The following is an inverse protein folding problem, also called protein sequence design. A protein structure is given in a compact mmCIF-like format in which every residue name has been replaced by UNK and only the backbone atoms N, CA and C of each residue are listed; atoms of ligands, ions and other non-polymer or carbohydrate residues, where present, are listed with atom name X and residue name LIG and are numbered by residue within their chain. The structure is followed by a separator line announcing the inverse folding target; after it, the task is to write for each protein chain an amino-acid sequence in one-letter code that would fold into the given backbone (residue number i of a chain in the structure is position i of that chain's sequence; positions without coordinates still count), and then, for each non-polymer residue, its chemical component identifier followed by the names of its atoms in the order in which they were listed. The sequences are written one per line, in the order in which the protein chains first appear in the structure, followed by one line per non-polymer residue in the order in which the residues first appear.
data_IF_869702160140
#
_entry.id   IF_869702160140
#
_cell.length_a   1.000
_cell.length_b   1.000
_cell.length_c   1.000
_cell.angle_alpha   90.00
_cell.angle_beta   90.00
_cell.angle_gamma   90.00
#
_symmetry.space_group_name_H-M   'P 1'
#
loop_
_entity.id
_entity.type
_entity.pdbx_description
1 polymer ?
#
# COMPACT_ATOMS: atom_id res chain seq x y z
N UNK A 1 22.58 25.63 -35.33
CA UNK A 1 21.79 26.96 -34.76
C UNK A 1 21.10 25.82 -34.10
N UNK A 2 21.52 26.17 -32.32
CA UNK A 2 20.77 25.28 -31.62
C UNK A 2 18.63 25.03 -31.28
N UNK A 3 18.89 23.64 -32.04
CA UNK A 3 17.09 23.38 -31.18
C UNK A 3 17.30 22.62 -29.91
N UNK A 4 17.94 23.13 -29.07
CA UNK A 4 17.65 22.04 -27.89
C UNK A 4 15.82 21.73 -27.66
N UNK A 5 15.54 20.61 -28.16
CA UNK A 5 14.76 20.35 -27.70
C UNK A 5 14.56 20.44 -26.60
N UNK A 6 13.43 21.65 -25.90
CA UNK A 6 12.28 21.42 -24.78
C UNK A 6 12.11 19.70 -24.29
N UNK A 7 12.44 18.89 -23.75
CA UNK A 7 12.15 17.90 -23.14
C UNK A 7 11.27 18.11 -22.00
N UNK A 8 10.32 19.43 -22.29
CA UNK A 8 9.34 19.67 -21.55
C UNK A 8 8.28 19.57 -21.38
N UNK A 9 7.81 19.73 -23.06
CA UNK A 9 6.65 19.84 -24.01
C UNK A 9 5.52 18.20 -23.50
N UNK A 10 4.98 17.84 -22.39
CA UNK A 10 3.28 17.21 -22.42
C UNK A 10 2.78 18.44 -21.80
N UNK A 11 2.16 19.10 -22.77
CA UNK A 11 1.34 20.44 -23.67
C UNK A 11 -0.27 19.98 -22.79
N UNK A 12 -0.53 19.03 -22.49
CA UNK A 12 -1.85 18.56 -22.36
C UNK A 12 -1.86 16.80 -22.23
N UNK A 13 -3.15 16.64 -21.47
CA UNK A 13 -3.43 14.86 -21.59
C UNK A 13 -3.95 14.67 -20.00
N UNK A 14 -4.55 13.35 -20.05
CA UNK A 14 -4.72 12.56 -18.84
C UNK A 14 -3.82 11.33 -18.31
N UNK A 15 -3.29 11.38 -17.01
CA UNK A 15 -2.90 10.29 -16.39
C UNK A 15 -4.14 9.61 -15.17
N UNK A 16 -4.71 8.33 -15.75
CA UNK A 16 -5.26 7.73 -15.09
C UNK A 16 -4.90 6.22 -13.69
N UNK A 17 -4.72 6.72 -12.80
CA UNK A 17 -3.93 5.66 -11.78
C UNK A 17 -4.98 5.24 -10.89
N UNK A 18 -5.41 4.10 -10.39
CA UNK A 18 -5.75 3.12 -9.77
C UNK A 18 -4.93 2.91 -8.38
N UNK A 19 -5.50 2.98 -7.29
CA UNK A 19 -4.54 2.69 -5.84
C UNK A 19 -5.32 2.37 -4.81
N UNK A 20 -5.34 2.19 -4.10
CA UNK A 20 -5.99 1.96 -2.58
C UNK A 20 -5.80 3.23 -1.54
N UNK A 21 -6.87 3.41 -1.17
CA UNK A 21 -6.30 4.84 -0.04
C UNK A 21 -5.27 4.44 0.86
N UNK A 22 -4.68 3.59 1.69
CA UNK A 22 -3.49 3.36 1.91
C UNK A 22 -2.43 4.03 1.24
N UNK A 23 -2.36 3.42 -0.15
CA UNK A 23 -1.29 3.56 -1.34
C UNK A 23 -1.29 5.44 -1.51
N UNK A 24 -2.12 5.27 -1.63
CA UNK A 24 -2.30 7.29 -1.73
C UNK A 24 -1.76 7.95 -1.26
N UNK A 25 -2.16 7.81 0.28
CA UNK A 25 -1.65 8.27 1.31
C UNK A 25 -0.75 8.65 1.82
N UNK A 26 0.28 7.22 1.73
CA UNK A 26 1.76 6.94 2.55
C UNK A 26 2.51 6.82 1.32
N UNK A 27 2.12 6.46 0.15
CA UNK A 27 3.25 6.23 -1.03
C UNK A 27 3.17 7.62 -2.10
N UNK A 28 2.02 7.18 -2.82
CA UNK A 28 1.77 7.91 -3.82
C UNK A 28 1.55 9.81 -3.81
N UNK A 29 1.15 10.43 -2.92
CA UNK A 29 0.88 11.80 -2.44
C UNK A 29 2.14 12.42 -2.73
N UNK A 30 3.27 12.33 -2.65
CA UNK A 30 4.84 12.97 -3.02
C UNK A 30 5.23 13.03 -4.53
N UNK A 31 4.99 12.02 -4.97
CA UNK A 31 5.28 11.58 -6.70
C UNK A 31 4.05 12.50 -7.28
N UNK A 32 2.61 12.42 -6.82
CA UNK A 32 1.69 13.16 -7.48
C UNK A 32 2.34 15.13 -7.32
N UNK A 33 2.70 15.30 -6.12
CA UNK A 33 2.73 16.74 -5.92
C UNK A 33 4.45 16.97 -7.03
N UNK A 34 5.60 16.10 -6.96
CA UNK A 34 6.65 16.19 -7.46
C UNK A 34 6.05 16.29 -9.75
N UNK A 35 5.23 15.16 -10.10
CA UNK A 35 4.56 15.53 -11.20
C UNK A 35 4.09 16.67 -11.86
N UNK A 36 2.96 16.90 -11.00
CA UNK A 36 2.13 18.42 -11.10
C UNK A 36 3.67 18.96 -11.88
N UNK A 37 3.89 19.87 -10.77
CA UNK A 37 5.64 20.60 -10.74
C UNK A 37 6.20 20.62 -11.70
N UNK A 38 6.24 19.37 -12.69
CA UNK A 38 7.11 19.35 -13.81
C UNK A 38 5.68 19.35 -14.98
N UNK A 39 4.72 18.82 -14.75
CA UNK A 39 3.57 19.23 -15.87
C UNK A 39 2.15 19.46 -15.61
N UNK A 40 2.57 20.75 -14.45
CA UNK A 40 1.00 21.19 -14.55
C UNK A 40 -0.14 21.37 -15.23
N UNK A 41 -0.15 20.98 -16.57
CA UNK A 41 -0.96 21.00 -17.86
C UNK A 41 -1.69 19.26 -17.67
N UNK A 42 -1.35 18.20 -17.21
CA UNK A 42 -1.73 17.67 -17.01
C UNK A 42 -3.18 17.44 -16.01
N UNK A 43 -4.04 16.58 -16.74
CA UNK A 43 -4.85 15.89 -15.67
C UNK A 43 -4.62 14.80 -15.24
N UNK A 44 -4.80 14.97 -13.41
CA UNK A 44 -4.89 13.62 -12.83
C UNK A 44 -5.95 12.91 -12.41
N UNK A 45 -6.05 12.15 -12.72
CA UNK A 45 -7.46 11.70 -12.16
C UNK A 45 -6.81 9.74 -11.26
N UNK A 46 -6.98 10.09 -9.90
CA UNK A 46 -6.57 8.87 -9.10
C UNK A 46 -8.34 8.51 -8.95
N UNK A 47 -8.15 7.00 -9.02
CA UNK A 47 -9.28 6.50 -9.05
C UNK A 47 -8.95 5.15 -7.88
N UNK A 48 -9.80 5.99 -6.31
CA UNK A 48 -9.38 5.31 -4.88
C UNK A 48 -10.48 3.71 -5.34
N UNK A 49 -9.70 2.61 -5.12
CA UNK A 49 -10.48 1.45 -5.00
C UNK A 49 -9.48 0.49 -4.06
N UNK A 50 -10.25 -0.89 -3.85
CA UNK A 50 -9.13 -1.90 -3.30
C UNK A 50 -8.39 -2.33 -4.34
N UNK A 51 -7.00 -2.55 -4.00
CA UNK A 51 -6.47 -3.52 -4.49
C UNK A 51 -6.45 -4.33 -5.97
N UNK A 52 -7.59 -5.19 -5.24
CA UNK A 52 -8.30 -6.07 -5.97
C UNK A 52 -8.98 -5.69 -6.89
N UNK A 53 -9.89 -4.44 -6.45
CA UNK A 53 -10.46 -3.86 -7.75
C UNK A 53 -10.20 -2.62 -8.57
N UNK A 54 -8.55 -2.17 -8.31
CA UNK A 54 -7.93 -1.69 -9.00
C UNK A 54 -7.41 -2.50 -10.06
N UNK A 55 -6.87 -3.57 -9.93
CA UNK A 55 -6.94 -4.69 -10.94
C UNK A 55 -7.70 -4.68 -12.33
N UNK A 56 -8.62 -5.10 -11.57
CA UNK A 56 -9.91 -5.11 -12.55
C UNK A 56 -10.48 -3.68 -13.14
N UNK A 57 -10.61 -2.70 -12.55
CA UNK A 57 -10.05 -1.35 -13.45
C UNK A 57 -8.72 -1.13 -14.49
N UNK A 58 -7.45 -1.30 -14.37
CA UNK A 58 -6.64 -1.82 -15.60
C UNK A 58 -7.39 -2.74 -16.64
N UNK A 59 -7.80 -3.98 -15.72
CA UNK A 59 -7.94 -5.06 -17.16
C UNK A 59 -8.80 -4.51 -18.16
N UNK A 60 -9.65 -3.75 -17.84
CA UNK A 60 -11.03 -2.68 -18.54
C UNK A 60 -10.48 -1.56 -18.55
N UNK A 61 -9.41 -0.96 -18.82
CA UNK A 61 -8.89 0.46 -19.61
C UNK A 61 -8.84 1.16 -18.81
N UNK A 62 -10.01 1.43 -17.59
CA UNK A 62 -10.45 2.60 -17.12
C UNK A 62 -9.18 3.17 -16.46
N UNK A 63 -8.26 2.67 -15.99
CA UNK A 63 -7.42 3.32 -15.36
C UNK A 63 -5.78 3.06 -16.70
N UNK A 64 -4.76 3.52 -16.41
CA UNK A 64 -3.87 3.72 -17.05
C UNK A 64 -2.58 2.60 -16.47
N UNK A 65 -2.25 2.47 -15.50
CA UNK A 65 -1.88 1.99 -14.85
C UNK A 65 -2.38 1.59 -12.59
N UNK A 66 -2.18 0.98 -12.28
CA UNK A 66 -2.41 0.64 -10.87
C UNK A 66 -0.97 0.68 -9.98
N UNK A 67 -1.04 1.19 -8.94
CA UNK A 67 -0.25 0.68 -7.61
C UNK A 67 -1.15 -0.11 -6.92
N UNK A 68 -0.34 -1.55 -6.32
CA UNK A 68 -1.06 -2.37 -5.52
C UNK A 68 -0.03 -3.25 -4.94
N UNK A 69 -0.70 -3.47 -3.55
CA UNK A 69 0.17 -4.46 -2.68
C UNK A 69 0.35 -6.07 -3.54
N UNK A 70 1.70 -6.74 -3.86
CA UNK A 70 1.84 -7.48 -4.05
C UNK A 70 2.08 -8.83 -2.96
N UNK A 71 1.36 -10.42 -3.12
CA UNK A 71 0.49 -10.90 -4.28
C UNK A 71 -0.65 -9.88 -4.46
N UNK A 72 -1.39 -10.19 -5.49
CA UNK A 72 -2.75 -9.84 -5.79
C UNK A 72 -3.30 -10.90 -6.86
N UNK A 73 -4.39 -11.45 -5.98
CA UNK A 73 -4.95 -12.24 -6.33
C UNK A 73 -6.34 -11.86 -8.14
N UNK A 74 -6.08 -10.12 -8.46
CA UNK A 74 -6.79 -10.00 -8.95
C UNK A 74 -6.59 -9.71 -10.48
N UNK A 75 -4.75 -9.42 -10.37
CA UNK A 75 -4.02 -9.70 -11.72
C UNK A 75 -4.15 -10.85 -12.17
N UNK A 76 -3.93 -11.00 -13.49
CA UNK A 76 -3.81 -11.83 -14.71
C UNK A 76 -2.46 -12.18 -14.88
N UNK A 77 -2.08 -12.86 -15.88
CA UNK A 77 -1.12 -13.20 -16.25
C UNK A 77 -0.05 -11.93 -17.59
N UNK A 78 -0.99 -11.31 -17.99
CA UNK A 78 -0.83 -10.29 -19.07
C UNK A 78 -0.10 -8.96 -18.40
N UNK A 79 0.46 -8.59 -18.08
CA UNK A 79 0.46 -7.45 -17.05
C UNK A 79 2.03 -7.48 -16.97
N UNK A 80 2.88 -5.83 -17.00
CA UNK A 80 4.18 -5.73 -16.47
C UNK A 80 3.89 -5.69 -15.11
N UNK A 81 4.57 -5.89 -14.28
CA UNK A 81 4.67 -5.65 -12.99
C UNK A 81 6.02 -5.15 -12.38
N UNK A 82 6.48 -4.02 -12.25
CA UNK A 82 7.59 -3.31 -12.15
C UNK A 82 7.82 -3.37 -9.82
N UNK A 83 8.55 -3.77 -9.69
CA UNK A 83 8.53 -3.36 -7.84
C UNK A 83 8.74 -2.31 -7.42
N UNK A 84 8.74 -1.71 -6.98
CA UNK A 84 8.81 -0.22 -5.88
C UNK A 84 9.59 -0.55 -4.67
N UNK A 85 8.80 -1.00 -3.98
CA UNK A 85 9.55 -1.21 -2.55
C UNK A 85 9.00 -2.44 -2.38
N UNK A 86 10.05 -2.93 -0.99
CA UNK A 86 8.89 -4.14 -0.37
C UNK A 86 8.37 -4.04 1.18
N UNK A 87 7.68 -4.18 1.72
CA UNK A 87 7.24 -3.61 3.55
C UNK A 87 7.34 -5.25 3.98
N UNK A 88 6.64 -4.72 5.18
CA UNK A 88 6.46 -6.02 5.98
C UNK A 88 4.39 -5.79 6.43
N UNK A 89 3.83 -6.86 6.56
CA UNK A 89 2.67 -6.46 7.78
C UNK A 89 2.93 -6.58 9.17
N UNK A 90 2.74 -6.00 9.52
CA UNK A 90 2.52 -6.06 11.05
C UNK A 90 1.56 -6.09 12.03
N UNK A 91 1.09 -6.80 13.17
CA UNK A 91 -0.03 -6.94 14.61
C UNK A 91 0.55 -5.38 15.51
N UNK A 92 -0.47 -4.51 15.29
CA UNK A 92 0.04 -3.76 16.41
C UNK A 92 -1.34 -3.34 17.49
N UNK A 93 -0.32 -2.84 18.29
CA UNK A 93 -1.47 -3.38 19.57
C UNK A 93 -0.90 -2.13 20.68
N UNK A 94 -1.76 -1.75 21.69
CA UNK A 94 -1.67 -0.73 22.93
C UNK A 94 -1.41 -1.72 24.08
N UNK A 95 -0.57 -1.04 24.62
CA UNK A 95 0.45 -2.07 25.82
C UNK A 95 -0.48 -2.39 27.25
N UNK A 96 -0.92 -1.18 27.33
CA UNK A 96 -2.04 -0.74 28.58
C UNK A 96 -3.24 -1.83 28.30
N UNK A 97 -3.90 -2.41 26.67
CA UNK A 97 -4.97 -3.97 27.06
C UNK A 97 -4.58 -4.82 26.60
N UNK A 98 -2.78 -4.85 25.63
CA UNK A 98 -2.76 -6.39 25.44
C UNK A 98 -0.94 -5.88 25.85
N UNK A 99 -0.89 -6.58 26.82
CA UNK A 99 0.63 -6.61 27.68
C UNK A 99 1.97 -7.51 27.19
N UNK A 100 2.27 -7.55 25.88
CA UNK A 100 2.87 -8.80 25.19
C UNK A 100 4.07 -8.13 24.54
N UNK A 101 4.80 -6.58 24.99
CA UNK A 101 5.91 -6.28 24.30
C UNK A 101 7.13 -6.79 24.41
N UNK A 102 7.23 -7.36 25.13
CA UNK A 102 8.44 -8.22 25.73
C UNK A 102 8.60 -9.51 25.35
N UNK A 103 7.90 -9.95 24.94
CA UNK A 103 7.90 -11.68 24.10
C UNK A 103 7.41 -12.00 22.86
N UNK A 104 7.71 -13.19 22.60
CA UNK A 104 7.17 -13.56 21.34
C UNK A 104 5.25 -13.60 21.49
N UNK A 105 5.15 -13.70 20.03
CA UNK A 105 3.44 -14.54 20.31
C UNK A 105 3.69 -15.32 19.07
N UNK A 106 2.36 -16.41 19.33
CA UNK A 106 2.80 -17.62 17.87
C UNK A 106 0.88 -16.61 17.11
N UNK A 107 1.42 -17.49 16.05
CA UNK A 107 -0.56 -16.93 15.45
C UNK A 107 -1.60 -17.92 16.21
N UNK A 108 -1.01 -18.69 16.72
CA UNK A 108 -1.83 -19.73 17.39
C UNK A 108 -2.56 -18.59 18.76
N UNK A 109 -2.25 -18.00 19.49
CA UNK A 109 -2.37 -16.89 20.50
C UNK A 109 -2.97 -15.98 19.58
N UNK A 110 -2.30 -15.59 18.96
CA UNK A 110 -3.33 -14.21 17.95
C UNK A 110 -4.82 -14.80 17.73
N UNK A 111 -5.02 -16.18 17.04
CA UNK A 111 -6.37 -16.53 16.91
C UNK A 111 -7.46 -16.04 18.24
N UNK A 112 -7.14 -16.24 19.12
CA UNK A 112 -7.98 -16.63 20.38
C UNK A 112 -7.94 -14.99 20.80
N UNK A 113 -7.15 -13.91 19.91
CA UNK A 113 -7.22 -12.61 20.28
C UNK A 113 -8.50 -11.55 19.43
N UNK A 114 -9.46 -10.51 19.56
CA UNK A 114 -9.55 -9.77 18.75
C UNK A 114 -8.40 -9.16 17.48
N UNK A 115 -8.64 -9.85 16.71
CA UNK A 115 -8.07 -8.71 15.62
C UNK A 115 -8.59 -8.28 14.59
N UNK A 116 -8.24 -7.26 14.15
CA UNK A 116 -8.69 -5.46 13.68
C UNK A 116 -8.24 -5.80 12.43
N UNK A 117 -8.51 -5.76 10.65
CA UNK A 117 -8.16 -6.18 9.94
C UNK A 117 -8.89 -5.34 8.51
N UNK A 118 -8.04 -5.51 7.21
CA UNK A 118 -9.24 -5.17 6.16
C UNK A 118 -9.99 -5.92 5.96
N UNK A 119 -11.38 -5.70 5.24
CA UNK A 119 -12.21 -6.97 4.72
C UNK A 119 -11.66 -7.48 3.79
N UNK A 120 -12.25 -8.55 3.70
CA UNK A 120 -12.00 -9.93 2.26
C UNK A 120 -11.79 -9.23 0.84
N UNK A 121 -11.53 -8.35 0.06
CA UNK A 121 -11.74 -7.56 -0.40
C UNK A 121 -10.26 -6.92 -0.55
N UNK A 122 -9.56 -6.86 0.00
CA UNK A 122 -8.22 -6.58 -0.02
C UNK A 122 -7.26 -7.59 0.12
N UNK A 123 -6.06 -7.70 -0.71
CA UNK A 123 -5.05 -7.95 -0.25
C UNK A 123 -3.94 -8.39 0.86
N UNK A 124 -3.91 -7.40 1.86
CA UNK A 124 -3.83 -7.72 3.40
C UNK A 124 -4.68 -8.87 3.82
N UNK A 125 -5.85 -8.66 3.65
CA UNK A 125 -7.03 -10.29 4.25
C UNK A 125 -6.24 -11.39 3.66
N UNK A 126 -6.69 -11.54 2.26
CA UNK A 126 -5.89 -12.11 1.62
C UNK A 126 -4.41 -12.87 1.90
N UNK A 127 -3.68 -12.09 2.22
CA UNK A 127 -2.57 -12.65 2.46
C UNK A 127 -2.51 -13.45 4.16
N UNK A 128 -3.38 -12.35 4.87
CA UNK A 128 -3.27 -12.66 6.63
C UNK A 128 -3.83 -14.10 6.86
N UNK A 129 -5.68 -14.18 6.35
CA UNK A 129 -5.80 -15.80 6.18
C UNK A 129 -4.60 -16.66 5.14
N UNK A 130 -4.60 -16.57 3.97
CA UNK A 130 -3.52 -17.65 3.58
C UNK A 130 -2.42 -18.02 4.47
N UNK A 131 -1.83 -17.20 5.61
CA UNK A 131 -0.81 -17.19 6.49
C UNK A 131 -1.34 -17.94 7.58
N UNK A 132 -2.44 -17.59 7.92
CA UNK A 132 -3.32 -18.70 9.19
C UNK A 132 -3.31 -19.97 8.37
N UNK A 133 -3.99 -20.55 7.68
CA UNK A 133 -4.32 -21.41 7.01
C UNK A 133 -3.40 -22.35 6.71
N UNK A 134 -2.01 -21.85 6.08
CA UNK A 134 -0.75 -22.50 6.23
C UNK A 134 -0.17 -23.30 7.56
N UNK A 135 -0.50 -22.64 8.99
CA UNK A 135 -0.69 -23.18 10.12
C UNK A 135 -1.58 -23.83 10.49
N UNK A 136 -2.92 -24.35 9.81
CA UNK A 136 -4.20 -24.90 10.10
C UNK A 136 -4.48 -24.47 11.27
N UNK A 137 -4.78 -22.90 10.90
CA UNK A 137 -5.58 -22.55 11.92
C UNK A 137 -6.08 -21.29 11.22
N UNK A 138 -8.05 -21.31 11.79
CA UNK A 138 -8.78 -20.11 11.37
C UNK A 138 -8.81 -19.16 12.11
N UNK A 139 -8.98 -17.88 10.81
CA UNK A 139 -8.96 -16.35 11.25
C UNK A 139 -10.13 -16.13 11.38
N UNK A 140 -11.02 -15.59 12.46
CA UNK A 140 -11.96 -14.93 12.53
C UNK A 140 -12.04 -13.64 13.31
N UNK A 141 -11.86 -12.28 12.41
CA UNK A 141 -11.44 -11.04 12.85
C UNK A 141 -12.74 -10.54 13.84
N UNK A 142 -12.18 -9.83 14.71
CA UNK A 142 -13.06 -9.06 15.38
C UNK A 142 -14.09 -8.00 14.76
N UNK A 143 -13.01 -7.67 13.77
CA UNK A 143 -13.54 -5.81 13.19
C UNK A 143 -12.84 -6.10 11.40
N UNK A 144 -13.46 -6.24 10.91
CA UNK A 144 -13.54 -5.67 9.41
C UNK A 144 -13.92 -4.85 8.62
N UNK A 145 -13.23 -3.51 8.56
CA UNK A 145 -13.39 -2.41 7.76
C UNK A 145 -12.22 -2.11 6.53
N UNK A 146 -12.37 -0.90 5.55
CA UNK A 146 -11.71 -0.82 4.52
C UNK A 146 -10.38 0.23 4.91
N UNK A 147 -10.23 0.17 5.85
CA UNK A 147 -9.55 2.01 6.29
C UNK A 147 -8.20 1.26 7.42
N UNK A 148 -7.11 1.62 7.34
CA UNK A 148 -6.14 0.78 8.05
C UNK A 148 -5.71 1.77 8.97
N UNK A 149 -5.76 3.15 8.86
CA UNK A 149 -5.93 4.59 9.73
C UNK A 149 -7.11 4.61 10.77
N UNK A 150 -8.30 3.79 10.60
CA UNK A 150 -9.26 3.88 11.60
C UNK A 150 -9.17 1.94 11.92
N UNK A 151 -8.05 1.06 11.59
CA UNK A 151 -8.06 -0.23 11.94
C UNK A 151 -6.69 0.25 12.93
N UNK A 152 -6.16 1.60 13.34
CA UNK A 152 -4.87 1.90 13.67
C UNK A 152 -5.36 2.39 15.46
N UNK A 153 -6.61 3.34 14.65
CA UNK A 153 -7.35 4.40 15.81
C UNK A 153 -8.23 3.11 17.38
N UNK A 154 -8.64 2.22 16.13
CA UNK A 154 -9.47 1.43 17.09
C UNK A 154 -8.40 0.41 17.84
N UNK A 155 -6.86 -0.08 17.13
CA UNK A 155 -6.16 -0.77 18.16
C UNK A 155 -6.01 0.67 19.81
N UNK A 156 -5.42 1.35 19.48
CA UNK A 156 -5.21 2.63 20.04
C UNK A 156 -6.22 2.95 21.61
N UNK A 157 -7.00 2.68 20.93
CA UNK A 157 -8.04 2.70 22.49
C UNK A 157 -8.91 1.17 22.88
N UNK A 158 -7.54 0.35 22.68
CA UNK A 158 -7.68 -0.72 22.65
C UNK A 158 -8.81 -2.03 22.02
N UNK A 159 -9.57 -1.73 21.34
CA UNK A 159 -10.88 -2.80 20.82
C UNK A 159 -10.25 -3.55 20.52
N UNK A 160 -8.44 -3.80 19.72
CA UNK A 160 -7.99 -5.37 19.70
C UNK A 160 -6.45 -4.93 19.15
N UNK A 161 -5.87 -5.81 18.18
CA UNK A 161 -5.15 -5.97 17.42
C UNK A 161 -5.30 -5.57 15.65
N UNK A 162 -4.57 -4.80 15.57
CA UNK A 162 -5.08 -4.14 14.25
C UNK A 162 -4.20 -4.79 13.33
N UNK A 163 -3.91 -5.80 12.08
CA UNK A 163 -3.17 -6.08 11.09
C UNK A 163 -3.12 -4.91 10.10
N UNK A 164 -1.97 -4.65 9.99
CA UNK A 164 -1.52 -3.48 9.05
C UNK A 164 0.16 -3.19 8.34
N UNK A 165 -0.24 -2.86 6.92
CA UNK A 165 1.56 -2.48 6.64
C UNK A 165 2.47 -1.47 7.54
N UNK A 166 3.48 -1.99 8.17
CA UNK A 166 4.69 -1.66 8.84
C UNK A 166 4.88 0.27 8.68
N UNK A 167 4.61 0.94 7.20
CA UNK A 167 4.70 2.04 6.67
C UNK A 167 3.16 2.96 7.41
N UNK A 168 2.45 2.23 7.85
CA UNK A 168 1.21 3.05 8.09
C UNK A 168 0.85 3.28 10.09
N UNK A 169 2.03 2.73 10.48
CA UNK A 169 2.45 2.94 11.82
C UNK A 169 3.21 4.29 11.71
N UNK A 170 2.92 5.63 12.51
CA UNK A 170 3.80 6.64 12.29
C UNK A 170 4.92 6.78 13.33
N UNK A 171 6.18 7.13 12.89
CA UNK A 171 7.35 7.19 13.48
C UNK A 171 7.42 7.91 14.80
N UNK A 172 7.63 7.18 15.95
CA UNK A 172 7.42 7.83 17.10
C UNK A 172 6.39 7.67 17.80
N UNK A 173 5.25 7.04 16.98
CA UNK A 173 4.06 5.98 17.94
C UNK A 173 4.60 5.68 19.54
N UNK A 174 3.80 6.29 20.35
CA UNK A 174 4.15 5.97 21.50
C UNK A 174 3.11 5.24 22.67
N UNK A 175 2.35 5.02 22.02
CA UNK A 175 0.80 4.21 22.47
C UNK A 175 0.85 2.62 22.21
N UNK A 176 1.04 2.72 20.60
CA UNK A 176 1.41 1.77 20.11
C UNK A 176 2.46 0.82 19.99
N UNK A 177 2.31 -0.50 19.94
CA UNK A 177 3.64 -0.84 19.36
C UNK A 177 3.46 -2.26 18.59
N UNK A 178 4.29 -2.47 17.66
CA UNK A 178 4.38 -3.79 16.48
C UNK A 178 4.74 -5.35 17.59
N UNK A 179 4.00 -6.16 17.62
CA UNK A 179 4.26 -7.28 18.38
C UNK A 179 5.36 -8.13 17.34
N UNK A 180 6.10 -8.44 18.13
CA UNK A 180 7.05 -9.69 17.72
C UNK A 180 6.35 -10.96 17.72
N UNK A 181 6.34 -11.92 16.25
CA UNK A 181 6.24 -12.85 15.88
C UNK A 181 7.09 -13.90 16.44
N UNK A 182 6.53 -15.42 16.56
CA UNK A 182 7.25 -16.74 16.95
C UNK A 182 7.40 -16.91 15.21
N UNK A 183 6.27 -17.38 14.37
CA UNK A 183 6.52 -17.46 13.16
C UNK A 183 6.76 -16.00 12.48
N UNK A 184 8.32 -15.80 11.23
CA UNK A 184 7.99 -14.82 10.41
C UNK A 184 6.85 -14.97 9.44
N UNK A 185 6.32 -13.58 9.13
CA UNK A 185 5.47 -13.08 8.54
C UNK A 185 6.51 -13.41 6.87
N UNK A 186 6.50 -13.62 5.45
CA UNK A 186 6.74 -13.22 4.40
C UNK A 186 6.93 -11.57 4.16
N UNK A 187 8.02 -10.74 3.69
CA UNK A 187 7.55 -9.56 3.12
C UNK A 187 6.61 -9.65 2.16
N UNK A 188 5.84 -8.63 1.90
CA UNK A 188 4.67 -8.57 0.35
C UNK A 188 5.68 -7.11 -0.44
N UNK A 189 5.45 -7.15 -1.37
CA UNK A 189 5.88 -6.09 -2.09
C UNK A 189 4.48 -4.76 -2.52
N UNK A 190 5.32 -3.50 -2.88
CA UNK A 190 3.98 -2.53 -3.28
C UNK A 190 4.95 -2.25 -4.91
N UNK A 191 3.83 -2.52 -5.86
CA UNK A 191 4.48 -2.57 -7.39
C UNK A 191 3.31 -1.70 -7.98
N UNK A 192 3.95 -1.06 -8.98
CA UNK A 192 3.31 -0.57 -10.10
C UNK A 192 2.93 -1.73 -11.53
N UNK A 193 2.02 -1.43 -12.03
CA UNK A 193 1.22 -2.30 -13.05
C UNK A 193 1.03 -1.68 -13.98
N UNK A 194 1.05 -2.01 -14.72
CA UNK A 194 0.06 -1.90 -16.42
C UNK A 194 -0.12 -2.91 -17.46
N UNK A 195 -0.87 -2.69 -18.39
CA UNK A 195 -1.71 -4.06 -19.01
C UNK A 195 -0.08 -3.76 -20.03
N UNK A 196 0.58 -4.72 -20.56
CA UNK A 196 1.30 -5.36 -21.58
C UNK A 196 0.73 -4.70 -22.85
N UNK A 197 -0.32 -5.09 -23.26
CA UNK A 197 -1.15 -5.22 -24.85
C UNK A 197 -1.86 -4.20 -24.57
N UNK A 198 -1.94 -2.79 -24.11
CA UNK A 198 -2.26 -1.38 -24.07
C UNK A 198 -1.24 -0.51 -24.01
N UNK A 199 -1.00 0.26 -24.94
CA UNK A 199 -0.21 1.38 -25.31
C UNK A 199 -0.59 2.06 -24.06
N UNK A 200 0.42 2.34 -23.39
CA UNK A 200 0.45 3.73 -22.52
C UNK A 200 0.42 5.22 -22.65
N UNK A 201 -0.04 6.03 -22.01
CA UNK A 201 0.28 7.06 -22.68
C UNK A 201 1.59 7.94 -22.29
N UNK A 202 2.34 8.65 -22.87
CA UNK A 202 3.36 9.48 -22.63
C UNK A 202 3.43 9.87 -21.21
N UNK A 203 2.76 10.87 -20.61
CA UNK A 203 2.45 11.16 -18.98
C UNK A 203 1.98 9.75 -18.07
N UNK A 204 1.75 8.62 -18.36
CA UNK A 204 1.87 7.20 -17.59
C UNK A 204 3.57 7.26 -17.73
N UNK A 205 4.34 7.29 -18.58
CA UNK A 205 5.79 6.67 -18.56
C UNK A 205 6.74 7.26 -17.89
N UNK A 206 6.12 8.61 -17.96
CA UNK A 206 6.92 9.52 -17.14
C UNK A 206 7.01 9.32 -15.85
N UNK A 207 5.48 9.32 -15.45
CA UNK A 207 4.95 8.84 -14.03
C UNK A 207 5.61 7.40 -13.65
N UNK A 208 5.36 6.36 -14.20
CA UNK A 208 6.36 4.98 -13.69
C UNK A 208 8.15 5.55 -13.91
N UNK A 209 8.37 5.94 -14.45
CA UNK A 209 9.62 6.45 -14.30
C UNK A 209 10.34 7.16 -13.60
N UNK A 210 9.33 7.77 -12.71
CA UNK A 210 9.51 8.57 -11.38
C UNK A 210 9.25 8.06 -10.55
N UNK A 211 8.38 7.14 -10.50
CA UNK A 211 8.07 5.60 -8.97
C UNK A 211 9.29 5.05 -9.26
N UNK A 212 9.85 4.80 -10.27
CA UNK A 212 10.75 3.84 -10.46
C UNK A 212 11.91 4.04 -9.76
N UNK A 213 12.57 5.75 -10.23
CA UNK A 213 13.37 6.21 -9.45
C UNK A 213 13.43 6.67 -8.33
N UNK A 214 12.26 7.21 -7.63
CA UNK A 214 12.12 7.76 -6.46
C UNK A 214 12.38 6.29 -5.71
N UNK A 215 12.02 5.14 -5.78
CA UNK A 215 12.37 3.63 -5.28
C UNK A 215 13.75 3.38 -5.08
N UNK A 216 14.43 3.78 -6.13
CA UNK A 216 16.19 3.53 -5.91
C UNK A 216 16.43 4.61 -5.11
N UNK A 217 16.19 5.66 -4.41
CA UNK A 217 17.19 6.72 -3.08
C UNK A 217 16.41 6.30 -1.89
N UNK A 218 17.43 5.75 -1.04
CA UNK A 218 16.62 5.32 0.46
C UNK A 218 16.27 6.74 0.89
N UNK A 219 14.93 6.19 1.97
CA UNK A 219 13.60 7.00 2.33
C UNK A 219 14.20 8.63 2.45
N UNK A 220 13.36 9.50 1.60
CA UNK A 220 13.40 10.90 2.01
C UNK A 220 12.61 11.03 3.67
N UNK A 221 13.22 11.61 4.33
CA UNK A 221 13.06 12.47 5.74
C UNK A 221 11.45 12.66 5.67
N UNK A 222 10.74 12.00 6.53
CA UNK A 222 9.23 12.65 7.23
C UNK A 222 9.41 14.02 7.19
N UNK A 223 8.44 14.63 6.49
CA UNK A 223 7.91 15.91 6.53
C UNK A 223 7.91 16.86 8.14
N UNK A 224 8.78 17.51 8.23
CA UNK A 224 9.37 17.85 9.57
C UNK A 224 7.66 18.51 9.60
N UNK A 225 6.79 18.18 10.86
CA UNK A 225 5.73 19.25 11.61
C UNK A 225 6.27 20.72 12.03
N UNK A 226 6.24 21.61 11.07
CA UNK A 226 6.02 23.07 12.02
C UNK A 226 5.31 22.88 13.16
N UNK A 227 5.68 23.72 14.05
CA UNK A 227 5.16 23.55 15.31
C UNK A 227 4.07 25.15 15.04
#
# INVERSE_FOLDING_TARGET
ENQLLDSNSLNGGQLRIGASDTICRYYLVPFLSEFHKRYPNIHIKVTNRTSIECARLLDNGQVDFILTNYPNSGLGGTQNIHVLREFNDIFVANETYFPMKDRPVTLRELQALPILMLDRKSTTSEFLHNMFQKHQLDLVPEIELSSNDLLIDLARIGLGIAFVPDFCLPAGEKELYALTLTEALPPRQLVVVHNETMPISQASREFIELLENGSKTPEAPAPETKD
#
